data_IF_642981181773
#
_entry.id   IF_642981181773
#
_cell.length_a   1.000
_cell.length_b   1.000
_cell.length_c   1.000
_cell.angle_alpha   90.00
_cell.angle_beta   90.00
_cell.angle_gamma   90.00
#
_symmetry.space_group_name_H-M   'P 1'
#
loop_
_entity.id
_entity.type
_entity.pdbx_description
1 polymer ?
#
# COMPACT_ATOMS: atom_id res chain seq x y z
N UNK A 1 -36.25 -18.57 15.69
CA UNK A 1 -36.49 -19.36 14.60
C UNK A 1 -37.35 -18.53 13.64
N UNK A 2 -36.35 -18.38 12.34
CA UNK A 2 -36.81 -17.71 11.45
C UNK A 2 -35.60 -16.61 11.01
N UNK A 3 -34.70 -16.25 10.17
CA UNK A 3 -33.80 -15.39 9.96
C UNK A 3 -34.01 -15.37 8.11
N UNK A 4 -34.83 -14.15 7.32
CA UNK A 4 -34.34 -13.91 6.23
C UNK A 4 -33.99 -12.68 6.19
N UNK A 5 -32.86 -11.78 6.10
CA UNK A 5 -32.03 -10.55 5.84
C UNK A 5 -30.59 -10.92 5.23
N UNK A 6 -30.54 -11.88 4.03
CA UNK A 6 -29.80 -12.46 3.15
C UNK A 6 -29.63 -11.02 2.00
N UNK A 7 -28.73 -10.43 2.96
CA UNK A 7 -27.74 -9.50 1.89
C UNK A 7 -26.52 -10.37 1.57
N UNK A 8 -27.04 -11.05 0.71
CA UNK A 8 -25.80 -11.55 -0.49
C UNK A 8 -25.36 -10.28 -0.64
N UNK A 9 -24.29 -9.66 -0.43
CA UNK A 9 -23.56 -8.65 -0.76
C UNK A 9 -22.93 -9.31 -2.11
N UNK A 10 -23.04 -8.93 -3.22
CA UNK A 10 -22.67 -9.45 -4.48
C UNK A 10 -21.50 -9.37 -4.84
N UNK A 11 -20.73 -9.55 -6.02
CA UNK A 11 -19.21 -9.56 -6.23
C UNK A 11 -18.52 -8.37 -6.21
N UNK A 12 -17.65 -8.20 -5.20
CA UNK A 12 -16.93 -7.11 -5.10
C UNK A 12 -17.26 -5.64 -6.24
N UNK A 13 -17.70 -4.80 -5.76
CA UNK A 13 -18.07 -3.84 -6.99
C UNK A 13 -16.74 -3.13 -6.70
N UNK A 14 -16.16 -3.02 -8.05
CA UNK A 14 -14.72 -2.93 -8.30
C UNK A 14 -14.30 -1.79 -8.13
N UNK A 15 -14.49 -0.78 -8.03
CA UNK A 15 -14.52 0.42 -7.05
C UNK A 15 -13.82 0.73 -5.37
N UNK A 16 -15.14 -0.70 -5.00
CA UNK A 16 -14.73 -0.61 -3.60
C UNK A 16 -13.17 -1.61 -3.70
N UNK A 17 -13.14 -2.40 -4.52
CA UNK A 17 -11.68 -2.65 -4.86
C UNK A 17 -9.96 -2.18 -4.44
N UNK A 18 -10.75 -1.17 -5.56
CA UNK A 18 -9.31 0.18 -5.61
C UNK A 18 -9.65 0.61 -4.48
N UNK A 19 -10.31 0.78 -3.54
CA UNK A 19 -10.35 1.64 -2.19
C UNK A 19 -9.46 1.31 -1.37
N UNK A 20 -9.77 -0.32 -1.33
CA UNK A 20 -9.41 -0.92 -0.37
C UNK A 20 -7.69 -1.90 -0.29
N UNK A 21 -7.59 -1.55 -1.85
CA UNK A 21 -6.26 -2.62 -2.12
C UNK A 21 -5.45 -0.82 -2.01
N UNK A 22 -5.84 0.23 -2.17
CA UNK A 22 -5.19 1.73 -2.27
C UNK A 22 -4.83 1.62 -0.82
N UNK A 23 -6.25 1.63 0.23
CA UNK A 23 -5.90 1.40 1.93
C UNK A 23 -4.51 0.57 1.87
N UNK A 24 -4.69 -0.75 1.62
CA UNK A 24 -3.36 -1.77 2.00
C UNK A 24 -1.67 -1.71 1.90
N UNK A 25 -2.00 -0.91 0.87
CA UNK A 25 -0.70 -0.14 0.28
C UNK A 25 -0.12 0.90 0.87
N UNK A 26 -1.49 1.91 0.93
CA UNK A 26 -1.01 3.00 1.95
C UNK A 26 -0.58 2.33 3.25
N UNK A 27 -1.14 1.28 4.13
CA UNK A 27 -0.63 1.02 5.58
C UNK A 27 0.52 -0.04 5.37
N UNK A 28 0.76 -0.54 4.11
CA UNK A 28 2.19 -0.96 4.05
C UNK A 28 3.30 0.12 3.80
N UNK A 29 3.05 0.85 3.08
CA UNK A 29 4.21 2.06 3.20
C UNK A 29 4.70 2.28 4.61
N UNK A 30 3.29 2.99 5.32
CA UNK A 30 3.71 3.42 6.57
C UNK A 30 4.37 2.42 7.50
N UNK A 31 4.05 1.27 7.49
CA UNK A 31 4.74 0.24 8.48
C UNK A 31 6.08 0.36 7.60
N UNK A 32 6.65 0.38 6.51
CA UNK A 32 8.08 0.28 5.77
C UNK A 32 8.96 1.52 6.36
N UNK A 33 8.00 3.04 6.32
CA UNK A 33 8.44 3.84 6.67
C UNK A 33 8.51 4.24 8.10
N UNK A 34 7.62 3.45 8.76
CA UNK A 34 7.81 3.89 10.64
C UNK A 34 9.17 3.17 10.89
N UNK A 35 9.75 1.92 10.12
CA UNK A 35 10.72 0.91 10.53
C UNK A 35 12.29 1.73 10.06
N UNK A 36 11.78 2.65 9.16
CA UNK A 36 13.27 3.49 8.50
C UNK A 36 13.71 4.86 8.93
N UNK A 37 12.75 5.84 9.63
CA UNK A 37 13.01 6.94 10.30
C UNK A 37 13.24 7.85 8.45
N UNK A 38 12.36 8.33 7.72
CA UNK A 38 12.58 8.46 6.52
C UNK A 38 12.53 10.21 6.22
N UNK A 39 12.26 10.89 7.37
CA UNK A 39 12.56 11.91 7.57
C UNK A 39 13.58 13.10 6.62
N UNK A 40 13.53 13.58 6.46
CA UNK A 40 14.35 14.09 5.65
C UNK A 40 15.40 13.37 4.42
N UNK A 41 14.97 12.42 4.28
CA UNK A 41 15.53 11.12 3.40
C UNK A 41 14.90 10.83 2.14
N UNK A 42 15.23 10.29 1.00
CA UNK A 42 15.12 10.30 -0.35
C UNK A 42 14.36 8.30 -0.13
N UNK A 43 13.18 8.62 -0.04
CA UNK A 43 13.00 6.97 -0.13
C UNK A 43 12.27 6.77 -1.39
N UNK A 44 12.71 5.58 -2.04
CA UNK A 44 12.07 4.72 -3.30
C UNK A 44 11.55 3.63 -2.73
N UNK A 45 9.68 3.37 -3.55
CA UNK A 45 8.98 2.71 -3.60
C UNK A 45 8.98 1.77 -4.64
N UNK A 46 9.27 0.42 -4.69
CA UNK A 46 9.62 -0.32 -6.18
C UNK A 46 8.12 -1.69 -6.02
N UNK A 47 7.27 -1.53 -6.76
CA UNK A 47 5.94 -2.44 -6.82
C UNK A 47 5.83 -2.62 -8.53
N UNK A 48 4.99 -3.56 -8.46
CA UNK A 48 4.56 -4.11 -10.19
C UNK A 48 3.98 -3.03 -10.94
N UNK A 49 3.95 -2.38 -11.61
CA UNK A 49 3.40 -1.60 -12.36
C UNK A 49 1.78 -1.44 -12.86
N UNK A 50 0.94 -2.90 -11.97
CA UNK A 50 -0.37 -2.73 -12.03
C UNK A 50 -0.56 -2.47 -10.74
N UNK A 51 0.32 -2.49 -9.79
CA UNK A 51 0.00 -2.22 -8.10
C UNK A 51 0.18 -0.53 -8.01
N UNK A 52 1.01 0.74 -9.08
CA UNK A 52 1.74 1.81 -8.69
C UNK A 52 0.17 2.52 -8.86
N UNK A 53 -1.00 2.43 -9.54
CA UNK A 53 -2.30 2.93 -9.48
C UNK A 53 -2.81 2.66 -8.26
N UNK A 54 -3.00 1.55 -7.46
CA UNK A 54 -3.36 1.30 -5.71
C UNK A 54 -2.61 2.03 -4.50
N UNK A 55 -1.43 1.79 -5.26
CA UNK A 55 -0.12 2.36 -4.12
C UNK A 55 -0.53 4.13 -4.28
N UNK A 56 -0.85 4.54 -5.48
CA UNK A 56 -0.73 5.95 -5.12
C UNK A 56 -2.27 6.98 -4.84
N UNK A 57 -3.25 5.58 -4.94
CA UNK A 57 -4.45 5.69 -4.79
C UNK A 57 -5.32 6.63 -5.77
N UNK A 58 -6.35 6.84 -5.38
CA UNK A 58 -7.29 7.93 -6.11
C UNK A 58 -6.34 9.25 -6.02
N UNK A 59 -6.12 10.24 -7.29
CA UNK A 59 -5.46 11.25 -7.14
C UNK A 59 -4.22 11.93 -6.57
N UNK A 60 -3.48 10.91 -6.04
CA UNK A 60 -2.26 10.56 -5.37
C UNK A 60 -2.57 10.83 -3.94
N UNK A 61 -3.76 10.22 -3.18
CA UNK A 61 -3.91 10.60 -1.85
C UNK A 61 -3.15 9.71 -1.20
N UNK A 62 -2.56 8.96 -0.87
CA UNK A 62 -1.71 8.19 -0.73
C UNK A 62 -0.48 8.80 -0.44
N UNK A 63 0.36 9.32 -1.63
CA UNK A 63 1.52 10.05 -1.97
C UNK A 63 1.43 11.25 -0.75
N UNK A 64 0.61 12.15 -1.09
CA UNK A 64 0.49 12.78 0.00
C UNK A 64 0.08 12.51 1.69
N UNK A 65 -0.44 11.99 1.68
CA UNK A 65 -1.07 11.35 3.25
C UNK A 65 0.78 11.17 3.48
N UNK A 66 1.71 10.16 2.99
CA UNK A 66 3.13 9.41 3.39
C UNK A 66 3.90 11.04 3.69
N UNK A 67 4.23 11.94 2.66
CA UNK A 67 4.52 12.69 2.69
C UNK A 67 4.09 13.58 3.93
N UNK A 68 2.85 14.26 4.15
CA UNK A 68 2.49 14.97 5.32
C UNK A 68 2.82 14.26 6.59
N UNK A 69 2.52 12.86 6.90
CA UNK A 69 3.04 12.02 7.58
C UNK A 69 4.53 11.69 8.21
N UNK A 70 5.03 11.23 6.93
CA UNK A 70 6.55 11.13 7.40
C UNK A 70 7.77 12.04 7.08
N UNK A 71 6.91 13.03 6.21
CA UNK A 71 8.14 14.00 5.46
C UNK A 71 9.40 13.81 5.09
N UNK A 72 9.26 12.76 4.02
CA UNK A 72 10.36 12.18 3.32
C UNK A 72 11.17 13.65 2.47
N UNK A 73 12.20 13.94 2.58
CA UNK A 73 12.77 14.66 1.23
C UNK A 73 12.31 14.62 0.48
N UNK A 74 12.23 13.18 -0.30
CA UNK A 74 11.59 12.74 -1.69
C UNK A 74 11.13 11.50 -1.96
N UNK A 75 10.04 11.21 -2.36
CA UNK A 75 9.58 9.76 -2.51
C UNK A 75 9.34 9.57 -3.75
N UNK A 76 10.16 8.63 -4.79
CA UNK A 76 10.07 7.71 -6.00
C UNK A 76 9.67 6.95 -5.98
N UNK A 77 8.85 6.57 -7.46
CA UNK A 77 7.47 5.52 -7.36
C UNK A 77 8.47 4.92 -8.54
N UNK A 78 8.66 3.67 -8.58
CA UNK A 78 9.38 3.02 -9.44
C UNK A 78 8.48 1.22 -9.57
N UNK A 79 7.63 1.22 -11.18
CA UNK A 79 7.54 0.54 -11.52
C UNK A 79 8.58 -0.87 -12.26
N UNK A 80 8.11 -2.04 -11.41
CA UNK A 80 9.74 -3.46 -11.79
C UNK A 80 8.31 -4.41 -11.86
N UNK A 81 9.07 -4.64 -13.64
CA UNK A 81 8.13 -5.90 -14.49
C UNK A 81 8.33 -6.94 -13.46
N UNK A 82 9.70 -7.33 -13.20
CA UNK A 82 9.79 -8.59 -12.39
C UNK A 82 9.63 -8.52 -10.57
N UNK A 83 8.87 -7.49 -10.33
CA UNK A 83 8.07 -7.70 -8.86
C UNK A 83 7.12 -8.03 -9.36
N UNK A 84 6.69 -9.46 -8.24
CA UNK A 84 5.41 -9.94 -7.96
C UNK A 84 3.82 -9.02 -8.04
N UNK A 85 3.05 -9.10 -8.29
CA UNK A 85 1.91 -7.95 -7.77
C UNK A 85 1.10 -8.43 -6.30
N UNK A 86 0.97 -7.44 -5.67
CA UNK A 86 0.87 -7.32 -4.05
C UNK A 86 2.29 -6.89 -3.11
N UNK A 87 3.54 -7.33 -4.11
CA UNK A 87 4.76 -6.63 -2.81
C UNK A 87 4.69 -5.33 -3.00
N UNK A 88 5.66 -5.10 -2.20
CA UNK A 88 6.09 -3.47 -2.18
C UNK A 88 7.12 -3.74 -1.26
N UNK A 89 8.69 -2.91 -1.67
CA UNK A 89 9.88 -2.74 -1.58
C UNK A 89 10.23 -1.13 -1.03
N UNK A 90 10.52 -1.00 -0.18
CA UNK A 90 11.06 0.56 0.18
C UNK A 90 12.14 0.41 0.26
N UNK A 91 12.90 1.60 -0.61
CA UNK A 91 14.51 1.28 -0.14
C UNK A 91 14.76 2.99 0.60
N UNK A 92 15.37 2.80 1.41
CA UNK A 92 16.20 4.19 2.24
C UNK A 92 17.37 4.29 2.59
N UNK A 93 18.38 5.01 1.46
CA UNK A 93 19.92 4.91 1.65
C UNK A 93 19.74 3.64 1.41
N UNK A 94 21.13 3.16 2.58
CA UNK A 94 21.17 1.79 2.60
C UNK A 94 20.63 0.59 2.73
N UNK A 95 19.22 0.83 3.13
CA UNK A 95 18.41 -0.36 3.75
C UNK A 95 17.01 -0.49 2.79
N UNK A 96 16.99 -1.74 2.58
CA UNK A 96 15.58 -2.51 1.78
C UNK A 96 15.00 -2.90 2.37
N UNK A 97 13.40 -2.69 2.56
CA UNK A 97 12.67 -3.25 3.14
C UNK A 97 11.90 -3.67 2.38
N UNK A 98 11.39 -5.34 2.60
CA UNK A 98 9.82 -5.78 1.21
C UNK A 98 8.87 -6.08 2.27
N UNK A 99 7.60 -5.96 1.94
CA UNK A 99 6.51 -6.60 2.18
C UNK A 99 5.66 -7.07 1.30
N UNK A 100 5.03 -8.22 1.79
CA UNK A 100 3.60 -8.50 0.39
C UNK A 100 2.54 -7.88 1.48
N UNK A 101 1.44 -7.86 0.64
CA UNK A 101 0.07 -7.48 1.04
C UNK A 101 -0.54 -8.47 1.74
N UNK A 102 -0.11 -9.68 1.49
CA UNK A 102 -0.51 -10.71 2.96
C UNK A 102 0.07 -10.94 4.52
N UNK A 103 0.97 -9.83 3.92
CA UNK A 103 2.21 -9.68 5.38
C UNK A 103 1.47 -8.56 6.52
N UNK A 104 0.70 -8.13 5.77
CA UNK A 104 -0.28 -6.94 7.07
C UNK A 104 -1.60 -7.80 7.13
N UNK A 105 -2.03 -9.38 7.46
CA UNK A 105 -2.50 -10.08 7.69
C UNK A 105 -2.94 -9.56 9.47
N UNK A 106 -3.85 -9.14 9.74
CA UNK A 106 -4.43 -9.73 11.47
C UNK A 106 -4.66 -11.34 11.41
N UNK A 107 -4.44 -11.67 12.45
CA UNK A 107 -4.99 -13.06 12.54
C UNK A 107 -5.86 -13.04 13.01
N UNK A 108 -7.47 -12.93 12.13
CA UNK A 108 -8.59 -13.01 12.95
C UNK A 108 -8.63 -14.25 13.28
N UNK A 109 -8.61 -14.36 14.44
CA UNK A 109 -8.98 -15.65 15.23
C UNK A 109 -10.84 -15.63 15.39
#
# INVERSE_FOLDING_TARGET
>A
MEIPGNIVAGPFHPAFRSLVDASIFRDMASSLLSGTAPEGRTVAFTMSEQDVSDFRGHKNENLRFLTEKFQPKEIQVTNDPESPRGWLTLQVQDQTLSMHRTGLCPSLS
#
